data_IF_333563438417
#
_entry.id   IF_333563438417
#
_cell.length_a   1.000
_cell.length_b   1.000
_cell.length_c   1.000
_cell.angle_alpha   90.00
_cell.angle_beta   90.00
_cell.angle_gamma   90.00
#
_symmetry.space_group_name_H-M   'P 1'
#
loop_
_entity.id
_entity.type
_entity.pdbx_description
1 polymer ?
#
# COMPACT_ATOMS: atom_id res chain seq x y z
N UNK A 1 -5.17 -25.42 -38.45
CA UNK A 1 -5.69 -25.93 -36.94
C UNK A 1 -4.29 -26.04 -35.91
N UNK A 2 -3.10 -26.28 -37.06
CA UNK A 2 -1.81 -26.17 -36.37
C UNK A 2 -1.41 -25.07 -35.12
N UNK A 3 -1.68 -23.94 -36.15
CA UNK A 3 -1.06 -22.44 -36.18
C UNK A 3 -1.82 -22.15 -34.34
N UNK A 4 -3.22 -22.53 -34.18
CA UNK A 4 -4.33 -22.35 -33.74
C UNK A 4 -3.21 -23.28 -31.99
N UNK A 5 -2.94 -24.23 -32.00
CA UNK A 5 -2.57 -24.86 -31.24
C UNK A 5 -1.06 -24.09 -30.47
N UNK A 6 0.10 -23.51 -31.33
CA UNK A 6 0.65 -23.23 -31.39
C UNK A 6 0.95 -22.06 -30.73
N UNK A 7 0.40 -20.84 -30.81
CA UNK A 7 -0.46 -19.64 -30.47
C UNK A 7 -0.77 -20.36 -29.02
N UNK A 8 -1.67 -20.99 -28.58
CA UNK A 8 -2.19 -21.96 -27.16
C UNK A 8 -0.65 -22.11 -26.09
N UNK A 9 -0.15 -23.03 -26.92
CA UNK A 9 1.01 -23.66 -26.21
C UNK A 9 1.90 -22.64 -25.53
N UNK A 10 2.28 -21.33 -26.67
CA UNK A 10 2.61 -20.07 -26.12
C UNK A 10 2.32 -19.11 -25.11
N UNK A 11 0.98 -19.36 -25.67
CA UNK A 11 0.35 -18.38 -23.85
C UNK A 11 0.43 -19.50 -22.97
N UNK A 12 0.26 -20.74 -22.90
CA UNK A 12 0.24 -21.44 -21.41
C UNK A 12 1.83 -21.28 -20.96
N UNK A 13 2.44 -21.94 -21.95
CA UNK A 13 4.09 -21.64 -21.80
C UNK A 13 4.39 -19.87 -20.65
N UNK A 14 4.10 -18.88 -21.20
CA UNK A 14 4.00 -17.71 -21.06
C UNK A 14 3.22 -17.50 -19.57
N UNK A 15 2.33 -18.30 -19.32
CA UNK A 15 1.32 -17.90 -18.18
C UNK A 15 2.38 -18.77 -17.15
N UNK A 16 2.74 -20.24 -17.86
CA UNK A 16 3.55 -20.91 -16.50
C UNK A 16 4.86 -19.71 -16.16
N UNK A 17 5.32 -19.27 -17.08
CA UNK A 17 6.71 -18.79 -16.46
C UNK A 17 6.11 -17.06 -15.47
N UNK A 18 5.16 -16.71 -15.83
CA UNK A 18 4.75 -15.51 -15.17
C UNK A 18 4.17 -16.21 -13.88
N UNK A 19 3.41 -17.15 -13.31
CA UNK A 19 3.39 -17.90 -12.36
C UNK A 19 4.35 -18.41 -11.34
N UNK A 20 5.87 -18.40 -11.95
CA UNK A 20 6.83 -19.19 -11.24
C UNK A 20 7.63 -18.11 -11.09
N UNK A 21 7.40 -16.82 -11.71
CA UNK A 21 8.10 -15.61 -11.14
C UNK A 21 7.54 -14.76 -10.77
N UNK A 22 6.36 -14.64 -11.00
CA UNK A 22 5.61 -13.42 -9.72
C UNK A 22 4.93 -13.86 -8.56
N UNK A 23 4.70 -12.83 -8.19
CA UNK A 23 3.63 -12.43 -6.60
C UNK A 23 2.71 -12.84 -6.83
N UNK A 24 1.69 -13.54 -7.30
CA UNK A 24 0.28 -13.07 -8.16
C UNK A 24 -0.28 -13.78 -7.04
N UNK A 25 -0.53 -13.89 -5.67
CA UNK A 25 -0.93 -14.25 -4.27
C UNK A 25 -1.48 -12.90 -3.58
N UNK A 26 -1.15 -11.76 -4.21
CA UNK A 26 -1.24 -9.92 -3.59
C UNK A 26 -3.01 -10.05 -3.67
N UNK A 27 -3.27 -9.75 -2.49
CA UNK A 27 -5.90 -9.88 -2.57
C UNK A 27 -5.79 -8.26 -3.44
N UNK A 28 -6.59 -8.41 -3.81
CA UNK A 28 -7.04 -6.85 -4.31
C UNK A 28 -8.05 -6.10 -3.43
N UNK A 29 -9.07 -7.33 -2.51
CA UNK A 29 -9.72 -6.58 -1.44
C UNK A 29 -8.61 -5.79 -0.29
N UNK A 30 -7.29 -6.83 -0.01
CA UNK A 30 -6.97 -5.89 0.71
C UNK A 30 -6.43 -4.76 0.81
N UNK A 31 -6.57 -4.13 -0.27
CA UNK A 31 -5.98 -2.54 -1.03
C UNK A 31 -7.30 -1.88 -0.57
N UNK A 32 -8.52 -2.20 -0.91
CA UNK A 32 -9.58 -1.79 -0.43
C UNK A 32 -9.83 -1.37 0.96
N UNK A 33 -9.17 -2.25 1.32
CA UNK A 33 -10.15 -2.38 3.09
C UNK A 33 -8.64 -1.68 4.20
N UNK A 34 -7.28 -1.77 2.86
CA UNK A 34 -6.63 -0.25 3.66
C UNK A 34 -6.58 0.74 2.98
N UNK A 35 -7.54 1.55 2.25
CA UNK A 35 -7.88 2.67 2.15
C UNK A 35 -8.96 3.10 2.29
N UNK A 36 -9.83 1.92 3.11
CA UNK A 36 -11.08 2.45 4.26
C UNK A 36 -10.18 2.73 5.72
N UNK A 37 -9.68 1.62 6.12
CA UNK A 37 -8.93 1.90 7.26
C UNK A 37 -8.08 3.42 7.55
N UNK A 38 -7.65 3.68 6.19
CA UNK A 38 -6.86 5.01 6.11
C UNK A 38 -7.77 6.23 6.01
N UNK A 39 -8.47 6.35 5.23
CA UNK A 39 -10.03 6.91 5.56
C UNK A 39 -10.27 6.93 6.76
N UNK A 40 -11.11 6.06 7.51
CA UNK A 40 -11.34 6.35 9.19
C UNK A 40 -10.54 6.96 10.04
N UNK A 41 -9.11 6.36 9.75
CA UNK A 41 -8.00 7.02 10.53
C UNK A 41 -7.66 8.12 10.04
N UNK A 42 -7.69 8.77 9.03
CA UNK A 42 -7.60 10.46 8.28
C UNK A 42 -8.75 10.84 9.49
N UNK A 43 -9.98 10.69 9.41
CA UNK A 43 -11.24 11.46 9.78
C UNK A 43 -10.94 11.32 11.45
N UNK A 44 -10.40 10.11 12.50
CA UNK A 44 -10.21 10.35 13.47
C UNK A 44 -9.09 11.39 14.22
N UNK A 45 -7.99 11.48 12.95
CA UNK A 45 -7.25 12.29 13.20
C UNK A 45 -7.55 13.77 12.91
N UNK A 46 -8.28 13.68 12.22
CA UNK A 46 -8.99 15.20 11.96
C UNK A 46 -9.38 15.69 13.05
N UNK A 47 -10.54 14.81 13.76
CA UNK A 47 -11.35 15.56 14.91
C UNK A 47 -10.61 15.65 16.18
N UNK A 48 -9.75 14.77 16.09
CA UNK A 48 -8.39 14.96 17.43
C UNK A 48 -7.79 16.50 17.18
N UNK A 49 -6.99 16.58 16.09
CA UNK A 49 -6.42 17.89 15.95
C UNK A 49 -7.31 18.91 15.85
N UNK A 50 -8.41 19.32 15.52
CA UNK A 50 -9.74 19.55 15.26
C UNK A 50 -9.91 20.43 16.76
N UNK A 51 -10.04 19.47 17.77
CA UNK A 51 -10.53 19.59 18.87
C UNK A 51 -9.18 20.11 19.71
N UNK A 52 -8.02 19.95 19.16
CA UNK A 52 -6.83 19.85 20.21
C UNK A 52 -6.79 22.08 19.98
N UNK A 53 -7.22 22.00 18.60
CA UNK A 53 -6.94 23.72 18.23
C UNK A 53 -7.69 24.39 18.66
N UNK A 54 -9.10 24.10 19.14
CA UNK A 54 -9.44 24.85 20.10
C UNK A 54 -9.18 25.35 21.28
N UNK A 55 -8.01 24.65 22.34
CA UNK A 55 -7.28 25.21 23.14
C UNK A 55 -6.06 25.45 22.93
N UNK A 56 -5.24 24.98 22.12
CA UNK A 56 -3.46 25.21 21.98
C UNK A 56 -3.30 25.18 20.41
N UNK A 57 -2.50 26.62 19.91
CA UNK A 57 -1.95 26.44 18.38
C UNK A 57 -1.65 25.60 17.79
N UNK A 58 -1.32 24.54 18.71
CA UNK A 58 0.12 23.72 17.84
C UNK A 58 -0.15 22.31 19.09
N UNK A 59 0.32 21.13 17.93
CA UNK A 59 0.03 19.74 18.85
C UNK A 59 2.05 19.59 19.09
N UNK A 60 1.87 19.72 20.82
CA UNK A 60 3.24 19.41 21.20
C UNK A 60 3.81 17.55 21.06
N UNK A 61 4.39 16.97 20.85
CA UNK A 61 4.98 15.86 20.91
C UNK A 61 4.73 15.24 22.51
N UNK A 62 4.74 16.14 23.34
CA UNK A 62 4.60 15.61 24.96
C UNK A 62 2.89 15.04 24.79
N UNK A 63 1.95 16.16 23.97
CA UNK A 63 0.69 16.40 24.02
C UNK A 63 0.37 14.57 24.24
N UNK A 64 -0.90 14.35 24.51
CA UNK A 64 -1.92 13.86 24.36
C UNK A 64 -2.54 13.56 22.80
N UNK A 65 -2.78 14.19 22.48
CA UNK A 65 -3.19 14.36 21.38
C UNK A 65 -1.96 13.91 20.30
N UNK A 66 -0.57 13.90 20.60
CA UNK A 66 0.19 13.91 19.51
C UNK A 66 0.62 11.72 19.63
N UNK A 67 0.02 11.53 20.96
CA UNK A 67 0.72 10.75 21.27
C UNK A 67 -0.54 9.05 20.64
N UNK A 68 -1.68 10.03 20.46
CA UNK A 68 -3.24 9.33 19.87
C UNK A 68 -3.21 9.40 18.60
N UNK A 69 -2.53 10.57 17.97
CA UNK A 69 -1.96 10.53 16.39
C UNK A 69 -1.30 9.45 15.96
N UNK A 70 -0.15 9.44 16.92
CA UNK A 70 0.97 8.08 16.47
C UNK A 70 0.17 6.92 16.75
N UNK A 71 -0.96 6.77 17.81
CA UNK A 71 -1.62 5.12 17.75
C UNK A 71 -2.47 5.57 16.82
N UNK A 72 -3.24 5.69 16.64
CA UNK A 72 -4.45 6.10 15.02
C UNK A 72 -3.24 5.46 13.78
N UNK A 73 -1.93 6.00 13.33
CA UNK A 73 -1.41 5.68 12.41
C UNK A 73 -0.59 4.34 12.55
N UNK A 74 -0.40 3.72 14.08
CA UNK A 74 0.20 2.52 13.74
C UNK A 74 -1.46 1.38 13.83
N UNK A 75 -2.07 1.77 14.28
CA UNK A 75 -3.39 1.16 14.19
C UNK A 75 -4.02 0.57 12.78
N UNK A 76 -3.82 2.04 11.98
CA UNK A 76 -4.11 1.83 10.39
C UNK A 76 -3.15 0.60 9.65
N UNK A 77 -1.58 0.99 10.15
CA UNK A 77 -0.57 0.46 9.35
C UNK A 77 -0.80 -1.16 10.10
N UNK A 78 -1.18 -1.32 10.67
CA UNK A 78 -1.03 -3.02 11.64
C UNK A 78 -2.40 -3.47 10.92
N UNK A 79 -3.50 -3.06 11.13
CA UNK A 79 -5.01 -3.06 10.47
C UNK A 79 -4.78 -3.75 9.02
N UNK A 80 -3.83 -2.43 8.30
CA UNK A 80 -3.24 -3.05 6.84
C UNK A 80 -2.47 -4.13 6.38
N UNK A 81 -1.57 -4.13 7.47
CA UNK A 81 -0.59 -5.59 7.01
C UNK A 81 -1.05 -6.65 7.58
N UNK A 82 -2.03 -6.41 8.94
CA UNK A 82 -2.57 -7.92 8.51
C UNK A 82 -3.66 -7.96 7.96
N UNK A 83 -4.43 -7.26 7.12
CA UNK A 83 -5.29 -7.67 6.35
C UNK A 83 -4.85 -8.23 4.68
N UNK A 84 -3.75 -7.37 4.40
CA UNK A 84 -2.81 -7.99 3.13
C UNK A 84 -2.27 -9.10 3.43
N UNK A 85 -2.12 -9.48 4.56
CA UNK A 85 -0.99 -11.22 5.08
C UNK A 85 -2.31 -12.25 5.08
N UNK A 86 -3.35 -11.93 5.83
CA UNK A 86 -4.22 -13.00 5.70
C UNK A 86 -4.92 -13.48 4.88
N UNK A 87 -5.45 -12.21 3.91
CA UNK A 87 -6.14 -12.52 2.71
C UNK A 87 -5.26 -12.73 1.22
N UNK A 88 -4.12 -12.34 1.37
CA UNK A 88 -2.80 -13.07 0.75
C UNK A 88 -2.72 -14.61 0.97
N UNK A 89 -2.55 -14.69 2.42
CA UNK A 89 -2.07 -16.22 2.65
C UNK A 89 -3.51 -17.23 2.51
N UNK A 90 -4.84 -16.72 2.33
CA UNK A 90 -6.03 -17.22 2.00
C UNK A 90 -6.20 -17.58 0.30
N UNK A 91 -5.79 -16.47 -0.76
CA UNK A 91 -5.69 -16.76 -2.01
C UNK A 91 -4.74 -17.68 -2.10
N UNK A 92 -3.28 -17.36 -1.78
CA UNK A 92 -2.52 -18.50 -1.85
C UNK A 92 -2.58 -20.14 -1.75
N UNK A 93 -3.29 -20.04 -0.50
CA UNK A 93 -4.43 -21.79 -0.23
C UNK A 93 -4.87 -21.93 -1.75
N UNK A 94 -6.34 -21.08 -1.36
CA UNK A 94 -6.61 -21.54 -2.96
C UNK A 94 -6.69 -21.52 -4.25
N UNK A 95 -5.38 -21.09 -4.85
CA UNK A 95 -4.50 -21.12 -6.02
C UNK A 95 -3.67 -22.30 -6.17
N UNK A 96 -3.33 -22.96 -4.30
CA UNK A 96 -2.36 -24.11 -4.55
C UNK A 96 -0.72 -23.83 -4.49
N UNK A 97 -1.10 -22.96 -4.35
CA UNK A 97 0.36 -22.25 -3.85
C UNK A 97 0.99 -21.49 -2.10
N UNK A 98 2.30 -21.62 -2.02
CA UNK A 98 2.89 -21.02 -1.08
C UNK A 98 3.08 -19.72 -0.81
N UNK A 99 2.54 -18.84 0.24
CA UNK A 99 2.64 -17.64 0.57
C UNK A 99 4.31 -17.47 0.58
N UNK A 100 4.94 -18.63 1.07
CA UNK A 100 6.31 -18.46 1.37
C UNK A 100 7.50 -18.80 0.19
N UNK A 101 6.98 -18.53 -0.92
CA UNK A 101 7.80 -18.51 -1.72
C UNK A 101 8.98 -17.94 -2.30
N UNK A 102 10.06 -18.59 -3.26
CA UNK A 102 11.34 -18.04 -3.55
C UNK A 102 10.75 -16.23 -3.71
N UNK A 103 9.39 -15.99 -4.81
CA UNK A 103 9.67 -15.19 -5.63
C UNK A 103 8.89 -13.79 -4.52
N UNK A 104 7.47 -14.59 -3.58
CA UNK A 104 7.31 -13.58 -2.37
C UNK A 104 8.29 -13.34 -1.58
N UNK A 105 9.53 -13.73 -1.64
CA UNK A 105 10.80 -13.33 -0.31
C UNK A 105 11.23 -12.08 -1.01
N UNK A 106 11.64 -12.28 -2.12
CA UNK A 106 12.04 -11.54 -3.23
C UNK A 106 11.21 -9.99 -3.31
N UNK A 107 9.86 -10.32 -3.57
CA UNK A 107 9.10 -9.34 -3.32
C UNK A 107 9.11 -8.69 -1.98
N UNK A 108 8.86 -9.12 -1.12
CA UNK A 108 8.53 -8.79 0.12
C UNK A 108 10.12 -7.85 0.83
N UNK A 109 11.59 -8.57 0.14
CA UNK A 109 12.70 -7.68 0.49
C UNK A 109 12.85 -6.54 -0.42
N UNK A 110 12.63 -6.23 -1.37
CA UNK A 110 12.76 -5.12 -2.79
C UNK A 110 11.14 -3.96 -2.03
N UNK A 111 10.19 -4.51 -1.21
CA UNK A 111 9.14 -3.53 -1.25
C UNK A 111 9.71 -3.01 0.50
N UNK A 112 10.29 -3.78 1.10
CA UNK A 112 10.86 -3.41 2.77
C UNK A 112 11.81 -2.60 2.64
N UNK A 113 12.82 -2.53 1.95
CA UNK A 113 14.11 -1.86 2.05
C UNK A 113 13.09 -0.47 1.26
N UNK A 114 12.84 0.00 0.73
CA UNK A 114 12.23 1.83 0.81
C UNK A 114 11.05 1.67 2.17
N UNK A 115 10.48 0.87 2.05
CA UNK A 115 9.47 1.23 3.45
C UNK A 115 9.85 1.14 4.76
N UNK A 116 11.23 0.54 5.16
CA UNK A 116 11.79 0.52 6.43
C UNK A 116 12.79 1.61 6.55
N UNK A 117 13.34 2.26 5.42
CA UNK A 117 14.06 3.37 5.30
C UNK A 117 13.17 4.51 5.57
N UNK A 118 12.33 4.61 4.91
CA UNK A 118 11.01 5.67 4.93
C UNK A 118 10.63 5.41 6.87
N UNK A 119 10.03 4.77 6.90
CA UNK A 119 9.69 4.29 8.22
C UNK A 119 10.84 5.01 9.74
N UNK A 120 12.53 4.50 9.36
CA UNK A 120 13.35 5.09 10.01
C UNK A 120 13.48 6.83 9.73
N UNK A 121 13.40 6.75 8.59
CA UNK A 121 13.80 8.31 8.59
C UNK A 121 12.11 9.64 9.04
N UNK A 122 10.80 8.61 9.81
CA UNK A 122 10.04 9.52 10.07
C UNK A 122 10.10 9.51 11.13
N UNK A 123 10.92 8.56 11.80
CA UNK A 123 11.32 8.49 13.32
C UNK A 123 12.31 9.91 13.43
N UNK A 124 13.18 9.97 12.73
CA UNK A 124 14.25 10.79 12.65
C UNK A 124 13.86 12.44 12.39
N UNK A 125 12.89 12.59 11.91
CA UNK A 125 12.11 13.78 11.45
C UNK A 125 11.27 13.80 12.60
N UNK A 126 10.74 12.98 13.16
CA UNK A 126 10.17 13.31 14.58
C UNK A 126 11.64 13.80 15.72
N UNK A 127 12.06 13.13 15.90
CA UNK A 127 13.70 13.58 16.68
C UNK A 127 13.80 14.96 16.18
N UNK A 128 13.94 15.32 14.86
CA UNK A 128 14.71 16.46 14.43
C UNK A 128 13.46 17.31 15.06
N UNK A 129 12.68 17.32 15.00
CA UNK A 129 11.61 18.86 14.78
C UNK A 129 10.50 18.65 13.78
N UNK A 130 11.02 17.86 12.75
CA UNK A 130 10.31 18.04 10.93
C UNK A 130 9.20 17.24 10.68
N UNK A 131 8.44 17.80 11.86
CA UNK A 131 6.96 16.90 11.67
C UNK A 131 5.87 17.38 10.83
N UNK A 132 6.14 18.56 10.13
CA UNK A 132 5.04 18.53 8.26
C UNK A 132 5.59 17.63 7.63
N UNK A 133 7.25 16.63 7.24
CA UNK A 133 7.39 16.00 6.83
C UNK A 133 7.01 15.03 6.67
N UNK A 134 6.38 14.03 7.92
CA UNK A 134 5.87 13.11 7.81
C UNK A 134 4.89 12.28 6.64
N UNK A 135 4.01 13.27 6.93
CA UNK A 135 3.01 12.37 5.35
C UNK A 135 3.30 12.66 4.36
N UNK A 136 4.61 13.67 3.77
CA UNK A 136 5.21 13.32 2.12
C UNK A 136 6.02 11.92 2.19
N UNK A 137 6.73 12.09 3.23
CA UNK A 137 7.95 11.16 3.62
C UNK A 137 7.47 9.75 3.25
N UNK A 138 6.14 9.50 4.50
CA UNK A 138 5.66 8.06 3.86
C UNK A 138 5.07 7.90 2.96
N UNK A 139 4.06 8.57 2.34
CA UNK A 139 3.85 8.76 0.56
C UNK A 139 4.83 8.57 -0.42
N UNK A 140 6.22 9.28 -0.18
CA UNK A 140 7.08 9.08 -1.24
C UNK A 140 8.05 7.57 -0.94
N UNK A 141 8.19 7.47 0.41
CA UNK A 141 8.81 5.90 0.52
C UNK A 141 7.86 4.97 0.29
N UNK A 142 6.64 5.10 0.40
CA UNK A 142 5.61 3.75 0.32
C UNK A 142 5.38 3.66 -1.15
N UNK A 143 5.63 4.63 -2.26
CA UNK A 143 5.59 4.82 -3.43
C UNK A 143 6.81 4.43 -3.83
N UNK A 144 8.04 4.31 -3.70
CA UNK A 144 9.58 3.80 -3.97
C UNK A 144 9.21 2.30 -3.55
N UNK A 145 8.55 1.87 -2.35
CA UNK A 145 8.64 0.39 -2.16
C UNK A 145 7.61 0.23 -3.46
N UNK A 146 6.68 0.48 -3.98
CA UNK A 146 5.18 -0.20 -5.01
C UNK A 146 6.09 0.17 -6.09
N UNK A 147 7.10 0.83 -6.34
CA UNK A 147 7.77 1.01 -7.70
C UNK A 147 8.85 -0.21 -7.26
N UNK A 148 9.55 -0.35 -6.68
CA UNK A 148 10.40 -1.20 -6.55
C UNK A 148 10.06 -2.66 -6.39
N UNK A 149 9.22 -2.93 -5.97
CA UNK A 149 8.71 -4.46 -5.63
C UNK A 149 7.91 -4.79 -7.31
N UNK A 150 7.34 -3.61 -7.57
CA UNK A 150 6.19 -4.08 -9.11
C UNK A 150 6.87 -4.99 -10.32
N UNK A 151 8.20 -5.17 -9.90
CA UNK A 151 8.93 -5.90 -11.33
C UNK A 151 8.37 -7.54 -10.60
N UNK A 152 8.14 -7.51 -9.41
CA UNK A 152 8.14 -8.89 -8.64
C UNK A 152 6.14 -9.43 -8.41
N UNK A 153 5.65 -8.41 -9.02
CA UNK A 153 4.29 -8.45 -8.97
C UNK A 153 3.49 -8.02 -9.79
N UNK A 154 1.59 -7.41 -9.52
CA UNK A 154 0.82 -6.93 -10.67
C UNK A 154 1.90 -5.71 -11.53
N UNK A 155 2.11 -5.50 -12.58
CA UNK A 155 2.19 -4.33 -13.01
C UNK A 155 1.58 -2.60 -12.65
N UNK A 156 0.16 -3.13 -12.38
CA UNK A 156 -0.41 -1.83 -11.86
C UNK A 156 -0.04 -1.25 -10.48
N UNK A 157 0.76 -2.15 -9.60
CA UNK A 157 1.51 -2.02 -8.65
C UNK A 157 2.16 -0.46 -9.20
N UNK A 158 2.78 -0.63 -9.55
CA UNK A 158 3.71 0.50 -10.15
C UNK A 158 3.53 1.83 -10.54
N UNK A 159 2.24 1.75 -11.22
CA UNK A 159 1.50 3.24 -11.14
C UNK A 159 0.82 3.75 -9.91
N UNK A 160 0.34 3.00 -9.26
CA UNK A 160 -0.07 3.47 -7.60
C UNK A 160 1.33 3.74 -7.38
N UNK A 161 2.67 3.28 -7.27
CA UNK A 161 3.37 3.68 -6.58
C UNK A 161 4.16 5.11 -7.09
N UNK A 162 4.16 5.34 -8.37
CA UNK A 162 4.01 6.68 -8.96
C UNK A 162 3.00 7.82 -8.36
N UNK A 163 1.86 7.28 -8.76
CA UNK A 163 1.28 7.89 -8.05
C UNK A 163 1.02 8.99 -6.35
N UNK A 164 2.05 7.65 -5.59
CA UNK A 164 2.17 7.83 -4.39
C UNK A 164 3.53 9.13 -4.19
N UNK A 165 4.16 8.53 -5.58
CA UNK A 165 5.60 9.48 -5.27
C UNK A 165 5.16 11.09 -5.84
N UNK A 166 4.29 11.13 -6.19
CA UNK A 166 4.12 12.39 -6.94
C UNK A 166 3.20 12.99 -5.76
N UNK A 167 1.89 12.37 -5.30
CA UNK A 167 1.32 13.32 -4.19
C UNK A 167 2.30 13.52 -3.47
N UNK A 168 3.12 12.86 -2.68
CA UNK A 168 4.07 13.00 -1.66
C UNK A 168 5.39 13.89 -2.30
N UNK A 169 5.77 14.16 -3.12
CA UNK A 169 6.41 15.31 -3.68
C UNK A 169 5.29 17.23 -3.73
N UNK A 170 4.21 16.70 -3.89
CA UNK A 170 3.23 17.70 -3.77
C UNK A 170 2.52 17.93 -2.52
N UNK A 171 2.76 17.24 -1.26
CA UNK A 171 2.28 17.75 0.01
C UNK A 171 3.79 18.08 0.83
N UNK A 172 5.12 18.04 -0.37
CA UNK A 172 6.02 18.84 0.37
C UNK A 172 5.93 20.31 -0.18
N UNK A 173 5.87 20.40 -1.30
CA UNK A 173 5.52 21.60 -2.19
C UNK A 173 3.85 22.56 -1.25
N UNK A 174 3.26 22.08 -0.92
CA UNK A 174 2.20 22.44 -0.12
C UNK A 174 2.10 22.27 1.29
N UNK A 175 3.11 22.46 1.58
CA UNK A 175 3.14 22.86 3.25
C UNK A 175 1.53 23.03 4.22
N UNK A 176 1.18 22.18 4.93
CA UNK A 176 0.19 22.49 5.41
C UNK A 176 -1.02 21.39 5.39
N UNK A 177 -1.59 20.97 3.95
CA UNK A 177 -1.81 19.66 3.41
C UNK A 177 -1.69 18.54 3.30
N UNK A 178 -0.55 18.20 4.65
CA UNK A 178 -0.27 16.91 4.79
C UNK A 178 -0.92 15.70 4.51
N UNK A 179 -2.64 16.08 5.18
CA UNK A 179 -3.51 14.86 6.06
C UNK A 179 -4.20 15.27 4.47
N UNK A 180 -4.44 15.70 4.21
CA UNK A 180 -5.39 15.70 2.62
C UNK A 180 -4.58 14.94 1.29
N UNK A 181 -3.52 14.88 1.40
CA UNK A 181 -2.77 14.20 0.25
C UNK A 181 -2.36 13.01 0.63
N UNK A 182 -2.41 12.61 2.01
CA UNK A 182 -2.41 11.13 2.76
C UNK A 182 -3.20 10.62 2.44
N UNK A 183 -4.92 11.11 2.49
CA UNK A 183 -6.19 10.50 2.52
C UNK A 183 -5.93 10.23 0.91
N UNK A 184 -5.94 11.06 -0.10
CA UNK A 184 -5.67 11.13 -1.48
C UNK A 184 -5.16 9.36 -2.05
N UNK A 185 -3.66 9.44 -1.17
CA UNK A 185 -2.75 8.66 -1.81
C UNK A 185 -3.25 7.21 -0.87
N UNK A 186 -2.91 6.74 0.60
CA UNK A 186 -3.67 5.93 1.39
C UNK A 186 -5.13 6.29 1.31
N UNK A 187 -5.30 6.44 1.12
CA UNK A 187 -7.45 5.95 0.92
C UNK A 187 -7.75 6.19 -0.48
N UNK A 188 -8.12 7.28 -0.95
CA UNK A 188 -8.79 6.91 -2.62
C UNK A 188 -8.15 6.30 -3.24
N UNK A 189 -6.62 6.62 -3.42
CA UNK A 189 -5.83 5.65 -4.24
C UNK A 189 -5.66 4.31 -4.40
N UNK A 190 -5.49 3.77 -2.55
CA UNK A 190 -5.71 1.79 -2.91
C UNK A 190 -7.34 1.74 -3.02
N UNK A 191 -8.07 2.38 -2.18
CA UNK A 191 -9.34 1.82 -2.64
C UNK A 191 -9.47 1.23 -4.33
N UNK A 192 -9.13 2.39 -5.18
CA UNK A 192 -9.70 2.61 -6.82
C UNK A 192 -8.80 1.31 -7.12
N UNK A 193 -7.04 1.62 -6.66
CA UNK A 193 -5.94 0.08 -7.13
C UNK A 193 -6.78 -1.21 -6.34
N UNK A 194 -6.98 -1.04 -5.63
CA UNK A 194 -7.58 -2.11 -4.85
C UNK A 194 -8.72 -3.14 -5.42
N UNK A 195 -9.73 -2.27 -5.76
CA UNK A 195 -10.81 -2.27 -6.58
C UNK A 195 -10.27 -3.03 -8.27
N UNK A 196 -9.31 -1.86 -8.74
CA UNK A 196 -8.85 -2.64 -10.10
C UNK A 196 -8.20 -3.83 -9.92
N UNK A 197 -7.83 -4.20 -9.01
CA UNK A 197 -7.23 -4.86 -8.72
C UNK A 197 -7.57 -6.56 -8.73
N UNK A 198 -8.91 -6.57 -7.79
CA UNK A 198 -10.07 -7.24 -7.72
C UNK A 198 -11.10 -7.46 -9.01
N UNK A 199 -11.20 -6.80 -9.85
CA UNK A 199 -11.91 -7.08 -10.42
C UNK A 199 -11.49 -7.77 -11.70
N UNK A 200 -10.02 -7.21 -11.97
CA UNK A 200 -9.49 -7.20 -13.45
C UNK A 200 -8.41 -8.82 -13.02
N UNK A 201 -8.02 -9.07 -11.81
CA UNK A 201 -7.23 -10.59 -11.52
C UNK A 201 -7.77 -11.20 -10.95
N UNK A 202 -9.04 -11.38 -10.05
CA UNK A 202 -9.26 -11.67 -8.89
C UNK A 202 -10.56 -12.92 -9.44
N UNK A 203 -11.61 -11.66 -9.84
CA UNK A 203 -13.25 -11.91 -10.29
C UNK A 203 -13.56 -13.12 -11.47
N UNK A 204 -12.69 -12.16 -12.45
CA UNK A 204 -12.49 -12.90 -13.58
C UNK A 204 -12.24 -14.23 -13.37
N UNK A 205 -10.97 -14.53 -12.41
CA UNK A 205 -10.65 -15.99 -12.63
C UNK A 205 -11.63 -17.17 -11.95
N UNK A 206 -12.17 -16.76 -10.97
CA UNK A 206 -13.23 -17.32 -10.13
C UNK A 206 -14.27 -17.72 -11.41
N UNK A 207 -14.67 -16.96 -11.97
CA UNK A 207 -15.61 -17.39 -13.24
C UNK A 207 -15.36 -18.49 -14.34
N UNK A 208 -14.22 -18.71 -13.98
CA UNK A 208 -13.62 -19.34 -15.62
C UNK A 208 -13.31 -20.66 -14.77
N UNK A 209 -13.26 -21.29 -13.43
CA UNK A 209 -13.08 -22.05 -12.51
C UNK A 209 -14.25 -23.20 -12.43
N UNK A 210 -15.62 -22.01 -12.21
CA UNK A 210 -17.11 -22.59 -12.31
C UNK A 210 -17.87 -23.38 -13.47
#
# INVERSE_FOLDING_TARGET
MEENKYLNDLQHIRQMMRKSTLFLSLSGLSGVLSGVYALIGAIAMYLLIKQHQLYYPYVYIESKTFKSIIAIALAVLVASLLTAYLFSARKAKRNGERLASPTAKRALYNFAIPLLTGGILSILLIRNGHYGLLAPITLIFYGLACVNVSKYTFSDVHYLGITEIILGLLAVYFSGYGLLFWVLGFGFCHIIYGGVMHFKYEQNKDKNND
#
